data_IF_524154474166
#
_entry.id   IF_524154474166
#
_cell.length_a   1.000
_cell.length_b   1.000
_cell.length_c   1.000
_cell.angle_alpha   90.00
_cell.angle_beta   90.00
_cell.angle_gamma   90.00
#
_symmetry.space_group_name_H-M   'P 1'
#
loop_
_entity.id
_entity.type
_entity.pdbx_description
1 polymer ?
#
# COMPACT_ATOMS: atom_id res chain seq x y z
N UNK A 1 -6.64 7.21 29.46
CA UNK A 1 -7.24 8.69 28.61
C UNK A 1 -6.34 8.39 27.12
N UNK A 2 -6.94 8.15 26.38
CA UNK A 2 -5.98 8.16 24.87
C UNK A 2 -5.18 9.66 24.78
N UNK A 3 -4.03 10.00 24.59
CA UNK A 3 -3.31 10.52 24.74
C UNK A 3 -3.88 11.38 23.27
N UNK A 4 -4.62 12.66 23.12
CA UNK A 4 -5.17 13.33 21.92
C UNK A 4 -3.39 14.07 21.40
N UNK A 5 -3.26 13.35 20.05
CA UNK A 5 -2.35 13.98 19.71
C UNK A 5 -2.04 15.48 19.45
N UNK A 6 -1.08 16.11 19.28
CA UNK A 6 -1.28 17.80 19.22
C UNK A 6 -1.33 17.68 17.83
N UNK A 7 -2.70 18.77 17.20
CA UNK A 7 -3.14 18.18 16.13
C UNK A 7 -1.95 18.79 14.62
N UNK A 8 -0.78 19.56 15.08
CA UNK A 8 -0.03 20.16 14.11
C UNK A 8 1.21 19.57 14.14
N UNK A 9 1.23 18.20 15.12
CA UNK A 9 2.29 16.75 15.02
C UNK A 9 1.62 15.77 13.95
N UNK A 10 0.56 15.50 14.05
CA UNK A 10 -0.30 14.78 13.35
C UNK A 10 -0.52 14.95 12.10
N UNK A 11 -1.08 16.76 11.59
CA UNK A 11 -0.99 16.59 10.58
C UNK A 11 0.59 16.79 9.85
N UNK A 12 1.60 16.43 10.51
CA UNK A 12 2.90 16.55 9.75
C UNK A 12 3.39 14.86 9.88
N UNK A 13 2.42 14.17 10.40
CA UNK A 13 3.05 12.36 10.30
C UNK A 13 2.05 12.06 9.26
N UNK A 14 0.54 12.77 8.73
CA UNK A 14 0.00 12.11 7.84
C UNK A 14 0.29 12.72 6.87
N UNK A 15 0.97 13.50 6.58
CA UNK A 15 1.25 15.09 5.17
C UNK A 15 1.71 13.62 3.71
N UNK A 16 2.39 12.57 3.71
CA UNK A 16 2.50 11.70 2.68
C UNK A 16 1.68 10.94 2.14
N UNK A 17 -0.02 10.72 3.06
CA UNK A 17 -0.96 10.26 2.75
C UNK A 17 -1.44 10.97 1.41
N UNK A 18 -2.43 10.63 0.85
CA UNK A 18 -3.67 11.19 -0.19
C UNK A 18 -4.46 11.68 1.08
N UNK A 19 -5.09 13.18 -0.12
CA UNK A 19 -5.73 14.06 0.84
C UNK A 19 -6.76 13.68 1.15
N UNK A 20 -7.52 12.52 0.46
CA UNK A 20 -8.75 11.42 1.03
C UNK A 20 -8.30 11.11 2.46
N UNK A 21 -7.39 9.88 2.26
CA UNK A 21 -6.90 9.22 3.62
C UNK A 21 -6.79 10.34 4.91
N UNK A 22 -6.20 11.46 4.33
CA UNK A 22 -5.92 12.45 5.77
C UNK A 22 -6.96 13.25 5.97
N UNK A 23 -7.99 13.06 5.65
CA UNK A 23 -9.84 13.61 6.26
C UNK A 23 -9.92 12.53 6.89
N UNK A 24 -10.25 11.09 6.59
CA UNK A 24 -10.29 10.23 7.27
C UNK A 24 -10.10 9.85 8.58
N UNK A 25 -8.53 9.65 8.12
CA UNK A 25 -7.88 9.64 9.78
C UNK A 25 -8.06 11.23 10.69
N UNK A 26 -8.52 12.08 10.42
CA UNK A 26 -8.62 13.54 10.63
C UNK A 26 -9.99 13.42 12.00
N UNK A 27 -10.73 12.39 11.21
CA UNK A 27 -11.98 12.35 11.94
C UNK A 27 -12.21 11.11 12.22
N UNK A 28 -11.92 10.12 12.38
CA UNK A 28 -11.46 9.29 13.45
C UNK A 28 -10.69 8.64 14.55
N UNK A 29 -11.34 7.89 15.32
CA UNK A 29 -10.56 7.76 16.35
C UNK A 29 -9.54 7.15 16.25
N UNK A 30 -8.52 7.52 16.38
CA UNK A 30 -7.04 6.44 16.29
C UNK A 30 -7.14 6.09 17.25
N UNK A 31 -7.25 4.53 17.28
CA UNK A 31 -7.06 3.91 18.61
C UNK A 31 -5.55 2.77 18.29
N UNK A 32 -4.62 2.58 19.04
CA UNK A 32 -3.58 1.28 18.85
C UNK A 32 -4.26 0.18 18.28
N UNK A 33 -5.32 -0.57 18.65
CA UNK A 33 -5.69 -1.41 18.33
C UNK A 33 -6.39 -1.58 16.25
N UNK A 34 -6.72 -0.09 16.22
CA UNK A 34 -7.11 0.52 14.76
C UNK A 34 -5.81 0.13 13.71
N UNK A 35 -4.91 0.60 15.04
CA UNK A 35 -3.27 1.25 13.36
C UNK A 35 -2.98 -0.03 13.67
N UNK A 36 -2.74 -0.92 14.40
CA UNK A 36 -1.88 -2.47 14.18
C UNK A 36 -2.95 -3.23 13.53
N UNK A 37 -4.02 -3.37 13.11
CA UNK A 37 -5.09 -3.85 11.93
C UNK A 37 -4.53 -3.61 11.03
N UNK A 38 -4.66 -1.99 10.44
CA UNK A 38 -4.46 -0.75 9.60
C UNK A 38 -2.96 -1.64 9.20
N UNK A 39 -2.30 -1.30 9.75
CA UNK A 39 -0.67 -1.90 9.76
C UNK A 39 -1.18 -3.43 8.72
N UNK A 40 -1.68 -4.13 9.91
CA UNK A 40 -1.45 -5.93 9.73
C UNK A 40 -1.84 -5.90 8.03
N UNK A 41 -3.12 -5.08 7.39
CA UNK A 41 -3.61 -4.63 6.41
C UNK A 41 -2.75 -4.41 5.07
N UNK A 42 -2.08 -3.85 5.92
CA UNK A 42 -1.43 -3.01 4.45
C UNK A 42 -0.13 -4.10 4.32
N UNK A 43 0.72 -4.49 5.15
CA UNK A 43 1.64 -5.30 5.43
C UNK A 43 1.49 -6.34 4.24
N UNK A 44 0.06 -7.02 4.13
CA UNK A 44 -0.54 -8.41 3.62
C UNK A 44 -0.42 -7.80 2.39
N UNK A 45 -1.31 -6.88 1.66
CA UNK A 45 -1.40 -5.62 0.48
C UNK A 45 -0.27 -6.00 -0.19
N UNK A 46 1.27 -5.28 0.03
CA UNK A 46 2.58 -5.21 0.19
C UNK A 46 2.88 -6.56 -0.50
N UNK A 47 2.70 -7.50 0.74
CA UNK A 47 3.12 -8.78 0.32
C UNK A 47 2.62 -9.53 -0.94
N UNK A 48 1.67 -9.26 -0.90
CA UNK A 48 0.41 -10.18 -2.23
C UNK A 48 1.20 -9.47 -3.64
N UNK A 49 1.19 -7.91 -3.65
CA UNK A 49 1.81 -7.01 -4.43
C UNK A 49 3.06 -7.68 -5.22
N UNK A 50 3.90 -8.09 -4.07
CA UNK A 50 5.73 -8.54 -4.39
C UNK A 50 4.96 -9.87 -5.02
N UNK A 51 4.37 -10.57 -4.07
CA UNK A 51 4.09 -12.41 -4.58
C UNK A 51 3.22 -12.59 -6.08
N UNK A 52 2.57 -11.59 -6.53
CA UNK A 52 1.77 -11.66 -7.28
C UNK A 52 3.03 -10.73 -8.98
N UNK A 53 3.26 -9.87 -8.29
CA UNK A 53 4.17 -8.95 -9.59
C UNK A 53 5.65 -9.29 -9.90
N UNK A 54 5.94 -9.90 -8.97
CA UNK A 54 7.57 -10.58 -9.17
C UNK A 54 7.33 -11.91 -10.29
N UNK A 55 6.87 -13.20 -10.04
CA UNK A 55 7.04 -14.06 -10.59
C UNK A 55 6.62 -13.87 -12.06
N UNK A 56 5.45 -12.71 -12.18
CA UNK A 56 4.76 -12.39 -13.10
C UNK A 56 5.93 -11.18 -14.41
N UNK A 57 6.68 -10.70 -13.59
CA UNK A 57 7.70 -9.50 -13.94
C UNK A 57 8.91 -10.51 -14.60
N UNK A 58 9.55 -11.70 -14.15
CA UNK A 58 10.31 -12.88 -14.27
C UNK A 58 9.75 -13.48 -15.69
N UNK A 59 8.31 -13.62 -15.25
CA UNK A 59 7.12 -14.32 -17.01
C UNK A 59 7.08 -13.58 -18.25
N UNK A 60 7.01 -12.44 -17.95
CA UNK A 60 6.91 -11.22 -18.92
C UNK A 60 8.41 -11.18 -19.48
N UNK A 61 9.47 -10.92 -19.06
CA UNK A 61 10.56 -10.72 -19.02
C UNK A 61 11.08 -12.09 -19.55
N UNK A 62 11.06 -13.00 -18.85
CA UNK A 62 11.76 -14.28 -20.09
C UNK A 62 10.80 -14.23 -21.36
N UNK A 63 9.78 -14.47 -21.47
CA UNK A 63 8.60 -14.38 -22.55
C UNK A 63 9.13 -13.16 -24.02
N UNK A 64 9.61 -12.08 -23.46
CA UNK A 64 10.21 -10.84 -24.28
C UNK A 64 11.63 -11.59 -24.82
N UNK A 65 12.37 -11.72 -23.74
CA UNK A 65 13.73 -11.92 -24.42
C UNK A 65 13.98 -13.47 -24.87
N UNK A 66 12.93 -14.38 -24.86
CA UNK A 66 13.17 -15.78 -25.74
C UNK A 66 12.27 -15.52 -26.80
N UNK A 67 11.49 -14.95 -26.99
CA UNK A 67 10.22 -14.50 -28.50
C UNK A 67 10.02 -13.29 -28.73
N UNK A 68 10.56 -12.06 -28.19
CA UNK A 68 10.63 -10.87 -28.55
C UNK A 68 9.08 -10.50 -28.38
N UNK A 69 8.89 -9.05 -29.16
CA UNK A 69 6.98 -8.67 -28.79
C UNK A 69 6.42 -9.71 -29.49
N UNK A 70 5.26 -10.48 -29.19
CA UNK A 70 4.87 -11.28 -29.64
C UNK A 70 3.35 -11.62 -28.69
N UNK A 71 2.18 -12.20 -29.61
CA UNK A 71 1.07 -12.62 -28.75
C UNK A 71 1.21 -13.28 -27.38
N UNK A 72 2.20 -13.89 -27.15
CA UNK A 72 2.44 -14.30 -25.53
C UNK A 72 2.63 -13.56 -25.38
N UNK A 73 3.89 -12.42 -24.81
CA UNK A 73 4.90 -11.56 -24.56
C UNK A 73 3.18 -10.42 -24.10
N UNK A 74 2.76 -10.25 -25.33
CA UNK A 74 1.66 -9.14 -24.95
C UNK A 74 0.05 -9.85 -24.13
N UNK A 75 0.01 -11.22 -24.38
CA UNK A 75 -0.64 -11.85 -23.45
C UNK A 75 -0.79 -11.54 -21.67
N UNK A 76 0.44 -11.78 -21.41
CA UNK A 76 1.31 -12.02 -20.06
C UNK A 76 1.33 -10.28 -19.90
N UNK A 77 1.76 -9.40 -20.40
CA UNK A 77 1.57 -8.20 -19.91
C UNK A 77 -0.16 -7.53 -19.56
N UNK A 78 -0.65 -8.30 -20.26
CA UNK A 78 -2.39 -7.37 -20.06
C UNK A 78 -2.93 -8.15 -19.25
N UNK A 79 -2.49 -9.81 -19.00
CA UNK A 79 -3.28 -9.95 -17.63
C UNK A 79 -2.07 -9.36 -16.21
N UNK A 80 -1.07 -9.07 -16.48
CA UNK A 80 -0.17 -8.26 -15.47
C UNK A 80 -1.14 -7.16 -15.35
N UNK A 81 -1.29 -6.22 -16.19
CA UNK A 81 -2.46 -4.74 -16.06
C UNK A 81 -3.65 -5.32 -15.58
N UNK A 82 -3.99 -5.86 -15.81
CA UNK A 82 -5.11 -6.59 -15.39
C UNK A 82 -5.58 -6.30 -13.53
N UNK A 83 -4.70 -7.05 -13.00
CA UNK A 83 -4.14 -7.59 -11.93
C UNK A 83 -3.83 -6.09 -11.18
N UNK A 84 -2.51 -5.21 -11.62
CA UNK A 84 -2.51 -4.15 -11.16
C UNK A 84 -3.49 -3.16 -10.93
N UNK A 85 -4.19 -2.63 -12.01
CA UNK A 85 -5.40 -2.15 -12.31
C UNK A 85 -6.15 -2.42 -11.17
N UNK A 86 -6.55 -3.98 -11.04
CA UNK A 86 -7.62 -4.38 -9.96
C UNK A 86 -6.85 -4.24 -8.12
N UNK A 87 -5.90 -4.24 -8.19
CA UNK A 87 -5.19 -4.38 -7.01
C UNK A 87 -5.12 -2.51 -6.14
N UNK A 88 -5.14 -1.64 -7.70
CA UNK A 88 -5.02 -0.13 -7.17
C UNK A 88 -6.11 -0.16 -6.69
N UNK A 89 -7.01 -0.57 -6.97
CA UNK A 89 -8.71 -0.32 -7.27
C UNK A 89 -9.09 -0.79 -5.74
N UNK A 90 -8.50 -1.70 -5.84
CA UNK A 90 -9.13 -2.60 -4.30
C UNK A 90 -8.33 -1.90 -3.25
N UNK A 91 -7.07 -2.38 -2.97
CA UNK A 91 -6.35 -2.13 -1.52
C UNK A 91 -5.09 -1.07 -2.01
N UNK A 92 -4.76 -0.31 -3.04
CA UNK A 92 -4.35 0.39 -3.25
C UNK A 92 -2.85 0.16 -3.26
N UNK A 93 -1.92 0.94 -4.38
CA UNK A 93 -0.67 0.38 -5.03
C UNK A 93 -0.10 0.05 -3.73
N UNK A 94 0.94 -0.69 -4.26
CA UNK A 94 2.16 -1.27 -3.17
C UNK A 94 3.32 0.56 -2.61
N UNK A 95 3.48 1.38 -3.43
CA UNK A 95 4.29 2.75 -2.96
C UNK A 95 3.33 3.45 -1.77
N UNK A 96 1.60 3.24 -1.99
CA UNK A 96 0.52 3.38 -1.18
C UNK A 96 0.39 2.97 0.24
N UNK A 97 0.40 1.78 0.25
CA UNK A 97 0.76 0.89 1.67
C UNK A 97 2.02 0.84 1.95
N UNK A 98 3.29 1.03 0.99
CA UNK A 98 4.09 1.45 1.96
C UNK A 98 4.48 2.38 3.15
N UNK A 99 4.11 3.74 2.22
CA UNK A 99 3.44 4.66 3.10
C UNK A 99 2.28 4.89 4.51
N UNK A 100 1.72 4.11 3.79
CA UNK A 100 0.45 3.87 4.74
C UNK A 100 0.87 3.05 6.37
N UNK A 101 1.69 2.19 6.12
CA UNK A 101 2.63 1.47 6.79
C UNK A 101 3.75 2.38 7.44
N UNK A 102 4.33 2.70 7.28
CA UNK A 102 5.18 3.60 7.95
C UNK A 102 4.90 4.74 8.67
N UNK A 103 3.54 5.62 8.24
CA UNK A 103 2.86 6.10 8.79
C UNK A 103 1.81 6.10 10.17
N UNK A 104 1.56 4.88 9.68
CA UNK A 104 0.87 4.09 11.22
C UNK A 104 1.71 3.63 12.19
N UNK A 105 2.82 2.94 11.64
CA UNK A 105 3.96 2.91 12.40
C UNK A 105 4.51 4.10 13.58
N UNK A 106 4.50 5.15 12.64
CA UNK A 106 4.59 6.06 13.22
C UNK A 106 4.06 7.04 14.51
N UNK A 107 2.37 6.92 13.92
CA UNK A 107 1.81 7.36 14.66
C UNK A 107 1.29 6.06 16.48
N UNK A 108 1.65 5.31 15.74
CA UNK A 108 1.67 3.83 16.95
C UNK A 108 2.45 4.01 17.89
N UNK A 109 3.65 4.65 17.35
CA UNK A 109 5.19 4.75 18.73
C UNK A 109 4.54 6.05 19.62
N UNK A 110 4.13 6.87 18.88
CA UNK A 110 4.10 8.36 19.30
C UNK A 110 3.11 8.19 20.39
N UNK A 111 1.99 6.90 20.38
CA UNK A 111 0.57 6.88 21.67
C UNK A 111 1.02 5.82 22.41
N UNK A 112 1.93 5.14 22.37
CA UNK A 112 2.84 4.43 23.44
C UNK A 112 3.63 5.06 24.38
N UNK A 113 3.82 6.42 23.53
CA UNK A 113 5.36 7.36 24.55
C UNK A 113 4.47 8.55 25.49
#
# INVERSE_FOLDING_TARGET
MPKKLQTTELEKIIKPLPQRERKTLAAQDLTSAWLEENIGRSKRSIKMDLWVGIPWFVLYSVALFAKGIGNLSLGIFVLGMIYFIYAIFTHGSYGLNKKRVSVYEQLLDKMKQ
#
